data_IF_046587323662
#
_entry.id   IF_046587323662
#
_cell.length_a   1.000
_cell.length_b   1.000
_cell.length_c   1.000
_cell.angle_alpha   90.00
_cell.angle_beta   90.00
_cell.angle_gamma   90.00
#
_symmetry.space_group_name_H-M   'P 1'
#
loop_
_entity.id
_entity.type
_entity.pdbx_description
1 polymer ?
#
# COMPACT_ATOMS: atom_id res chain seq x y z
N UNK A 1 17.90 -0.58 4.37
CA UNK A 1 17.57 1.12 5.72
C UNK A 1 16.87 2.07 4.76
N UNK A 2 15.67 2.65 5.29
CA UNK A 2 14.73 3.87 4.67
C UNK A 2 16.02 5.17 4.01
N UNK A 3 16.04 5.78 2.60
CA UNK A 3 16.95 6.49 2.44
C UNK A 3 17.06 8.07 3.06
N UNK A 4 15.16 8.12 2.77
CA UNK A 4 15.23 9.34 3.05
C UNK A 4 13.70 9.27 4.85
N UNK A 5 14.17 10.39 5.22
CA UNK A 5 13.64 11.02 6.32
C UNK A 5 11.65 10.97 6.02
N UNK A 6 11.22 10.61 5.11
CA UNK A 6 9.78 10.77 4.54
C UNK A 6 9.24 9.34 4.22
N UNK A 7 8.14 9.40 3.77
CA UNK A 7 7.76 7.73 2.94
C UNK A 7 7.73 6.65 3.58
N UNK A 8 7.37 6.80 5.27
CA UNK A 8 8.22 6.01 5.96
C UNK A 8 6.90 4.63 5.96
N UNK A 9 5.49 5.35 6.05
CA UNK A 9 4.31 4.60 6.27
C UNK A 9 4.39 4.03 7.41
N UNK A 10 4.54 2.75 8.13
CA UNK A 10 4.53 1.91 9.62
C UNK A 10 3.33 1.51 10.23
N UNK A 11 2.57 1.86 9.33
CA UNK A 11 1.44 1.18 10.00
C UNK A 11 1.12 -0.50 10.23
N UNK A 12 1.14 -1.28 11.21
CA UNK A 12 0.70 -2.24 11.14
C UNK A 12 -0.26 -2.94 11.87
N UNK A 13 -0.87 -4.09 11.37
CA UNK A 13 -1.36 -4.87 11.83
C UNK A 13 -2.15 -5.92 11.43
N UNK A 14 -3.10 -6.93 12.64
CA UNK A 14 -3.07 -8.75 11.70
C UNK A 14 -4.86 -8.09 10.64
N UNK A 15 -4.01 -9.08 9.62
CA UNK A 15 -5.49 -9.87 8.54
C UNK A 15 -6.65 -10.27 8.98
N UNK A 16 -7.35 -10.42 8.33
CA UNK A 16 -8.56 -11.55 8.85
C UNK A 16 -8.14 -12.74 9.16
N UNK A 17 -7.08 -13.07 8.24
CA UNK A 17 -6.19 -14.39 7.62
C UNK A 17 -5.69 -14.62 8.82
N UNK A 18 -5.17 -14.22 10.14
CA UNK A 18 -4.57 -13.85 11.20
C UNK A 18 -2.83 -13.36 11.28
N UNK A 19 -2.54 -13.20 9.89
CA UNK A 19 -1.11 -12.69 9.36
C UNK A 19 -1.09 -11.67 9.56
N UNK A 20 0.22 -10.73 10.03
CA UNK A 20 0.72 -9.56 10.71
C UNK A 20 1.09 -8.83 9.19
N UNK A 21 0.34 -7.56 8.47
CA UNK A 21 0.38 -6.62 7.33
C UNK A 21 1.43 -5.86 8.02
N UNK A 22 2.42 -4.89 7.49
CA UNK A 22 3.14 -3.95 7.59
C UNK A 22 2.64 -3.26 6.12
N UNK A 23 2.41 -1.82 6.05
CA UNK A 23 2.73 -1.26 4.71
C UNK A 23 3.80 -0.12 5.28
N UNK A 24 5.05 -0.35 4.03
CA UNK A 24 5.89 0.58 3.87
C UNK A 24 6.24 1.96 2.74
N UNK A 25 6.30 2.68 3.00
CA UNK A 25 6.61 3.48 1.73
C UNK A 25 7.86 3.36 0.64
N UNK A 26 8.12 4.32 -0.33
CA UNK A 26 9.04 3.83 -0.97
C UNK A 26 10.57 4.48 -0.75
N UNK A 27 11.09 4.81 0.42
CA UNK A 27 12.32 5.30 1.12
C UNK A 27 11.92 6.96 0.59
N UNK A 28 10.82 7.77 0.50
CA UNK A 28 11.19 9.04 0.45
C UNK A 28 11.81 9.74 -0.72
N UNK A 29 12.02 11.38 -0.59
CA UNK A 29 12.09 11.75 -1.95
C UNK A 29 11.08 12.28 -2.79
N UNK A 30 11.65 12.95 -4.20
CA UNK A 30 10.75 13.13 -4.96
C UNK A 30 10.97 11.81 -6.08
N UNK A 31 10.04 11.42 -6.66
CA UNK A 31 9.77 10.58 -8.08
C UNK A 31 10.74 9.36 -7.66
N UNK A 32 10.62 8.67 -6.52
CA UNK A 32 10.75 7.19 -5.93
C UNK A 32 12.37 6.98 -6.91
N UNK A 33 13.34 8.01 -6.69
CA UNK A 33 14.34 8.23 -7.27
C UNK A 33 15.95 7.26 -6.63
N UNK A 34 15.60 6.15 -5.86
CA UNK A 34 16.32 5.42 -5.04
C UNK A 34 16.12 4.17 -5.90
N UNK A 35 17.06 3.86 -6.62
CA UNK A 35 16.95 2.29 -7.35
C UNK A 35 16.63 2.35 -8.80
N UNK A 36 16.77 1.77 -9.71
CA UNK A 36 16.65 2.45 -11.51
C UNK A 36 15.79 2.34 -11.83
N UNK A 37 14.42 1.80 -11.27
CA UNK A 37 13.26 1.64 -11.95
C UNK A 37 12.13 2.34 -10.59
N UNK A 38 13.18 2.52 -9.51
CA UNK A 38 12.24 3.27 -8.22
C UNK A 38 11.92 1.82 -7.10
N UNK A 39 12.14 2.21 -6.18
CA UNK A 39 12.20 1.04 -4.91
C UNK A 39 10.48 0.63 -4.79
N UNK A 40 9.71 1.23 -5.06
CA UNK A 40 8.16 0.41 -5.18
C UNK A 40 7.98 -0.46 -6.30
N UNK A 41 8.63 -0.61 -7.28
CA UNK A 41 8.86 -1.39 -8.45
C UNK A 41 9.73 -2.75 -8.15
N UNK A 42 10.75 -2.50 -7.99
CA UNK A 42 12.03 -3.24 -7.35
C UNK A 42 11.08 -4.46 -6.38
N UNK A 43 11.09 -5.25 -6.46
CA UNK A 43 10.98 -6.66 -5.83
C UNK A 43 11.69 -7.24 -4.73
N UNK A 44 12.96 -6.72 -5.04
CA UNK A 44 14.49 -7.43 -3.93
C UNK A 44 14.31 -6.46 -2.91
N UNK A 45 13.44 -5.61 -2.32
CA UNK A 45 13.45 -4.53 -1.44
C UNK A 45 11.95 -4.73 -0.92
N UNK A 46 11.97 -4.05 0.07
CA UNK A 46 10.45 -4.23 0.71
C UNK A 46 10.26 -2.31 1.01
N UNK A 47 10.94 -1.82 0.34
CA UNK A 47 10.16 -0.45 0.27
C UNK A 47 9.10 -0.55 -0.75
N UNK A 48 7.81 0.67 -0.53
CA UNK A 48 7.13 0.75 -1.09
C UNK A 48 5.64 -0.31 -1.38
N UNK A 49 5.90 -1.19 -0.17
CA UNK A 49 5.10 -2.59 -0.16
C UNK A 49 3.91 -2.33 0.52
N UNK A 50 3.12 -3.07 0.58
CA UNK A 50 2.47 -3.89 1.28
C UNK A 50 2.88 -5.36 1.51
N UNK A 51 3.78 -5.69 2.83
CA UNK A 51 4.38 -6.58 3.38
C UNK A 51 3.11 -7.55 4.26
N UNK A 52 3.34 -9.10 4.17
CA UNK A 52 2.77 -10.09 5.07
C UNK A 52 3.78 -10.92 5.57
N UNK A 53 3.22 -11.46 6.88
CA UNK A 53 4.58 -12.16 7.46
C UNK A 53 3.46 -13.26 8.88
N UNK A 54 4.38 -14.12 8.83
CA UNK A 54 3.33 -14.92 9.85
C UNK A 54 4.31 -14.97 11.14
N UNK A 55 3.70 -14.24 12.56
CA UNK A 55 4.86 -13.83 13.74
C UNK A 55 3.92 -14.97 14.93
N UNK A 56 3.66 -15.90 14.10
CA UNK A 56 3.01 -17.57 15.11
C UNK A 56 4.13 -18.25 15.17
N UNK A 57 5.32 -17.59 14.61
CA UNK A 57 6.96 -18.80 14.99
C UNK A 57 7.33 -18.84 16.16
N UNK A 58 7.40 -19.68 16.54
CA UNK A 58 8.90 -19.49 17.77
C UNK A 58 9.61 -18.66 17.91
N UNK A 59 10.24 -18.04 17.14
CA UNK A 59 11.08 -17.17 16.80
C UNK A 59 11.11 -16.45 15.40
N UNK A 60 11.54 -15.08 15.33
CA UNK A 60 11.85 -14.26 14.37
C UNK A 60 10.32 -14.45 13.42
N UNK A 61 9.73 -14.54 12.33
CA UNK A 61 8.61 -14.82 11.23
C UNK A 61 8.87 -15.48 10.64
N UNK A 62 7.56 -16.01 10.09
CA UNK A 62 7.78 -16.91 8.66
C UNK A 62 7.09 -16.53 7.92
N UNK A 63 7.20 -17.19 6.76
CA UNK A 63 6.27 -16.33 5.45
C UNK A 63 5.17 -17.21 5.37
N UNK A 64 4.11 -16.58 5.20
CA UNK A 64 3.25 -17.02 4.71
C UNK A 64 3.29 -17.95 3.24
N UNK A 65 2.42 -19.13 3.15
CA UNK A 65 2.91 -20.01 2.03
C UNK A 65 2.08 -19.69 0.68
N UNK A 66 1.31 -18.81 0.76
CA UNK A 66 0.68 -18.36 -0.32
C UNK A 66 1.41 -16.86 -0.62
N UNK A 67 2.39 -16.29 -0.33
CA UNK A 67 2.53 -15.02 -0.40
C UNK A 67 3.76 -14.94 -2.42
N UNK A 68 3.28 -14.04 -2.67
CA UNK A 68 3.28 -14.08 -4.14
C UNK A 68 5.08 -15.02 -4.59
N UNK A 69 5.88 -14.54 -3.73
CA UNK A 69 7.50 -14.89 -3.97
C UNK A 69 7.84 -16.36 -2.84
N UNK A 70 6.70 -16.82 -1.79
CA UNK A 70 7.04 -17.49 -0.75
C UNK A 70 8.26 -18.49 -0.78
N UNK A 71 8.33 -18.98 -2.07
CA UNK A 71 9.63 -20.14 -1.87
C UNK A 71 10.97 -19.47 -1.73
N UNK A 72 10.63 -17.89 -2.36
CA UNK A 72 12.64 -17.13 -2.12
C UNK A 72 13.26 -17.29 -0.77
N UNK A 73 14.14 -16.92 -0.47
CA UNK A 73 14.72 -16.85 0.74
C UNK A 73 14.48 -15.26 1.23
N UNK A 74 14.51 -15.46 2.41
CA UNK A 74 13.82 -13.95 3.05
C UNK A 74 14.65 -12.68 2.54
N UNK A 75 14.16 -11.69 2.75
CA UNK A 75 15.47 -10.61 2.51
C UNK A 75 15.98 -10.58 3.74
N UNK A 76 17.70 -10.01 3.82
CA UNK A 76 18.10 -9.49 4.69
C UNK A 76 17.32 -8.12 5.96
N UNK A 77 18.73 -8.53 6.94
CA UNK A 77 17.66 -7.22 8.04
C UNK A 77 17.88 -5.39 7.61
N UNK A 78 18.17 -5.41 6.28
CA UNK A 78 18.68 -4.54 5.56
C UNK A 78 17.48 -4.17 4.83
N UNK A 79 16.71 -5.33 4.86
CA UNK A 79 15.55 -4.90 3.60
C UNK A 79 15.58 -5.39 2.39
N UNK A 80 16.48 -5.70 1.94
CA UNK A 80 16.77 -6.23 0.45
C UNK A 80 17.30 -7.58 0.36
N UNK A 81 17.00 -8.17 -0.74
CA UNK A 81 17.12 -9.23 -0.76
C UNK A 81 17.84 -9.40 -2.56
N UNK A 82 18.90 -10.95 -2.78
CA UNK A 82 19.40 -11.19 -3.68
C UNK A 82 17.80 -11.94 -5.03
N UNK A 83 17.04 -12.23 -4.58
CA UNK A 83 16.01 -12.57 -4.89
C UNK A 83 14.39 -12.03 -4.69
N UNK A 84 13.83 -12.18 -5.05
CA UNK A 84 12.38 -11.22 -4.94
C UNK A 84 11.86 -11.53 -3.28
N UNK A 85 11.93 -10.21 -2.60
CA UNK A 85 11.45 -10.48 -1.70
C UNK A 85 9.83 -11.50 -0.66
N UNK A 86 10.31 -12.36 -0.43
CA UNK A 86 8.83 -13.56 -0.14
C UNK A 86 7.98 -12.58 0.82
N UNK A 87 8.57 -11.59 1.96
CA UNK A 87 7.32 -10.80 2.64
C UNK A 87 5.88 -10.33 2.04
N UNK A 88 6.60 -9.59 0.75
CA UNK A 88 5.84 -9.08 -0.21
C UNK A 88 4.67 -9.68 -0.49
N UNK A 89 3.51 -8.52 0.26
CA UNK A 89 2.33 -9.27 -0.35
C UNK A 89 1.80 -8.90 -1.84
N UNK A 90 2.13 -7.45 -1.50
CA UNK A 90 1.50 -6.47 -2.66
C UNK A 90 2.80 -5.17 -3.14
N UNK A 91 2.56 -4.57 -4.65
CA UNK A 91 3.93 -3.52 -4.71
C UNK A 91 3.42 -2.31 -5.44
N UNK A 92 4.31 -1.07 -5.71
CA UNK A 92 3.63 -0.01 -6.41
C UNK A 92 3.18 0.90 -5.11
N UNK A 93 3.70 0.77 -4.23
CA UNK A 93 3.12 2.04 -3.09
C UNK A 93 3.69 2.93 -2.94
N UNK A 94 3.33 3.95 -2.67
CA UNK A 94 4.15 5.31 -2.72
C UNK A 94 4.83 5.68 -1.02
N UNK A 95 3.71 5.96 -0.40
CA UNK A 95 3.60 6.24 0.97
C UNK A 95 2.13 5.69 1.90
N UNK A 96 1.91 4.39 1.74
CA UNK A 96 0.65 3.91 2.21
C UNK A 96 0.25 4.12 3.76
N UNK A 97 -0.10 4.95 4.02
CA UNK A 97 -0.28 6.26 5.15
C UNK A 97 -0.99 5.14 6.20
N UNK A 98 -2.03 5.15 6.01
CA UNK A 98 -3.34 4.34 6.73
C UNK A 98 -4.18 3.58 6.17
N UNK A 99 -4.42 2.32 6.51
CA UNK A 99 -4.85 1.24 5.39
C UNK A 99 -6.39 0.12 6.96
N UNK A 100 -6.61 -0.23 6.48
CA UNK A 100 -7.94 -0.70 7.46
C UNK A 100 -8.25 -2.45 6.48
N UNK A 101 -8.69 -3.40 7.04
CA UNK A 101 -9.80 -4.54 6.37
C UNK A 101 -10.64 -4.39 6.40
N UNK A 102 -11.56 -4.64 5.76
CA UNK A 102 -13.06 -4.68 5.61
C UNK A 102 -13.61 -5.76 6.63
N UNK A 103 -13.98 -5.67 7.48
CA UNK A 103 -14.71 -6.61 8.78
C UNK A 103 -15.25 -7.61 8.10
N UNK A 104 -16.54 -7.49 6.93
CA UNK A 104 -17.08 -8.02 6.39
C UNK A 104 -16.47 -9.04 5.17
N UNK A 105 -15.85 -8.17 4.51
CA UNK A 105 -15.21 -8.56 3.23
C UNK A 105 -13.70 -9.45 3.50
N UNK A 106 -12.86 -9.06 4.30
CA UNK A 106 -11.36 -8.87 4.25
C UNK A 106 -11.32 -8.39 3.60
N UNK A 107 -11.18 -7.46 2.73
CA UNK A 107 -10.54 -6.23 1.38
C UNK A 107 -9.46 -5.31 2.33
N UNK A 108 -8.70 -5.57 2.06
CA UNK A 108 -7.66 -4.45 2.44
C UNK A 108 -7.78 -2.74 1.31
N UNK A 109 -8.19 -2.37 2.45
CA UNK A 109 -7.97 -0.82 1.63
C UNK A 109 -7.31 0.49 2.73
N UNK A 110 -6.69 0.98 1.42
CA UNK A 110 -5.37 1.88 1.50
C UNK A 110 -5.18 2.77 1.27
N UNK A 111 -5.35 4.54 2.08
CA UNK A 111 -5.12 5.38 1.54
C UNK A 111 -3.43 5.80 1.26
N UNK A 112 -2.83 6.06 0.13
CA UNK A 112 -1.41 6.42 -0.55
C UNK A 112 -1.08 7.48 -0.79
N UNK A 113 -0.40 8.11 -0.13
CA UNK A 113 -0.35 9.61 -0.39
C UNK A 113 0.71 9.89 -2.07
N UNK A 114 0.22 10.86 -2.57
CA UNK A 114 0.45 10.78 -3.54
C UNK A 114 1.76 12.08 -3.95
N UNK A 115 2.20 12.11 -4.58
CA UNK A 115 3.30 13.32 -5.06
C UNK A 115 2.87 14.67 -5.30
N UNK A 116 2.83 15.30 -6.50
CA UNK A 116 2.44 16.25 -7.02
C UNK A 116 0.78 16.38 -7.62
N UNK A 117 0.41 15.02 -8.36
CA UNK A 117 -0.82 15.28 -8.75
C UNK A 117 -2.29 14.95 -7.94
N UNK A 118 -1.68 13.16 -8.04
CA UNK A 118 -3.34 13.02 -7.16
C UNK A 118 -2.90 11.99 -6.01
N UNK A 119 -4.25 12.16 -5.19
CA UNK A 119 -4.21 11.37 -3.84
C UNK A 119 -4.92 10.22 -4.34
N UNK A 120 -4.45 8.60 -3.88
CA UNK A 120 -5.56 7.74 -4.31
C UNK A 120 -5.54 7.19 -3.07
N UNK A 121 -6.68 5.93 -3.36
CA UNK A 121 -7.45 5.33 -2.68
C UNK A 121 -7.10 3.75 -3.06
N UNK A 122 -6.76 2.49 -2.44
CA UNK A 122 -6.77 1.66 -3.28
C UNK A 122 -7.34 -0.20 -2.46
N UNK A 123 -7.70 -0.92 -3.13
CA UNK A 123 -8.09 -2.48 -2.95
C UNK A 123 -6.88 -2.76 -2.94
N UNK A 124 -5.96 -3.10 -1.92
CA UNK A 124 -4.61 -3.86 -2.32
C UNK A 124 -5.08 -5.31 -2.39
N UNK A 125 -4.32 -6.16 -3.49
CA UNK A 125 -4.48 -7.60 -3.58
C UNK A 125 -3.05 -8.52 -3.10
N UNK A 126 -3.25 -9.48 -3.02
CA UNK A 126 -2.24 -10.26 -3.20
C UNK A 126 -1.40 -10.58 -4.59
N UNK A 127 -0.34 -10.21 -4.74
CA UNK A 127 0.22 -10.07 -6.01
C UNK A 127 0.39 -8.65 -6.89
N UNK A 128 -0.79 -7.60 -6.83
CA UNK A 128 -1.22 -6.84 -7.28
C UNK A 128 0.25 -5.71 -7.02
N UNK A 129 -0.07 -4.76 -7.94
CA UNK A 129 1.02 -3.76 -8.70
C UNK A 129 0.48 -2.41 -8.36
N UNK A 130 0.17 -1.79 -7.67
CA UNK A 130 -0.71 -0.33 -7.52
C UNK A 130 0.21 0.81 -8.18
N UNK A 131 1.15 0.65 -8.71
CA UNK A 131 1.32 1.11 -10.33
C UNK A 131 2.40 2.25 -9.84
N UNK A 132 3.04 2.83 -8.72
CA UNK A 132 4.13 3.92 -8.10
C UNK A 132 5.75 2.88 -8.02
N UNK A 133 6.13 4.04 -9.27
CA UNK A 133 6.27 5.26 -9.95
C UNK A 133 6.00 5.45 -11.36
N UNK A 134 5.55 4.32 -12.10
CA UNK A 134 4.87 4.40 -13.29
C UNK A 134 3.87 5.37 -13.53
N UNK A 135 2.76 5.23 -12.49
CA UNK A 135 1.65 5.81 -12.52
C UNK A 135 1.73 6.72 -10.49
N UNK A 136 1.03 8.01 -10.92
CA UNK A 136 0.49 8.25 -9.71
C UNK A 136 -1.10 8.52 -9.71
N UNK A 137 -1.92 7.81 -9.32
CA UNK A 137 -3.07 7.53 -9.45
C UNK A 137 -3.07 6.53 -10.65
N UNK A 138 -4.28 7.26 -11.69
CA UNK A 138 -4.51 6.90 -13.17
C UNK A 138 -3.13 7.43 -14.15
N UNK A 139 -2.67 8.32 -13.52
CA UNK A 139 -1.86 9.42 -14.19
C UNK A 139 -0.09 8.70 -14.50
N UNK A 140 0.07 8.57 -15.79
CA UNK A 140 1.43 8.04 -16.40
C UNK A 140 2.42 9.12 -15.64
N UNK A 141 3.49 8.51 -15.11
CA UNK A 141 4.42 9.59 -14.65
C UNK A 141 5.16 10.01 -15.67
N UNK A 142 6.01 9.33 -16.56
CA UNK A 142 6.45 9.07 -17.13
C UNK A 142 8.03 8.89 -17.20
N UNK A 143 7.99 7.95 -15.82
CA UNK A 143 9.66 7.88 -15.51
C UNK A 143 10.07 6.91 -15.71
N UNK A 144 10.76 6.06 -15.43
CA UNK A 144 11.52 4.88 -15.86
C UNK A 144 10.96 3.49 -14.83
N UNK A 145 10.48 2.97 -14.88
CA UNK A 145 9.76 1.98 -13.94
C UNK A 145 9.85 0.64 -14.73
N UNK A 146 10.85 -0.14 -14.96
CA UNK A 146 10.43 -1.21 -15.78
C UNK A 146 9.26 -1.90 -16.39
N UNK A 147 9.24 -3.31 -16.54
CA UNK A 147 8.17 -3.74 -17.14
C UNK A 147 6.99 -4.06 -15.90
N UNK A 148 6.36 -3.33 -15.49
CA UNK A 148 5.19 -3.20 -14.20
C UNK A 148 3.91 -3.96 -14.92
N UNK A 149 3.97 -5.43 -14.44
CA UNK A 149 3.21 -6.23 -14.73
C UNK A 149 1.86 -6.23 -13.06
N UNK A 150 0.82 -7.01 -13.49
CA UNK A 150 -0.19 -6.80 -13.16
C UNK A 150 -0.72 -5.43 -12.01
N UNK A 151 -0.94 -4.46 -13.13
CA UNK A 151 -1.15 -3.40 -12.45
C UNK A 151 -2.48 -3.31 -12.02
N UNK A 152 -3.26 -2.64 -10.63
CA UNK A 152 -4.25 -1.90 -10.28
C UNK A 152 -4.00 -0.77 -10.46
N UNK A 153 -5.40 -0.29 -10.87
CA UNK A 153 -6.10 0.86 -10.91
C UNK A 153 -6.73 1.51 -9.53
N UNK A 154 -6.06 2.49 -8.88
CA UNK A 154 -7.12 2.63 -7.46
C UNK A 154 -8.76 2.74 -7.74
N UNK A 155 -9.34 2.54 -6.70
CA UNK A 155 -10.95 2.96 -6.68
C UNK A 155 -11.08 4.06 -6.79
N UNK A 156 -10.52 5.04 -6.23
CA UNK A 156 -10.64 6.64 -6.05
C UNK A 156 -9.32 7.29 -6.23
N UNK A 157 -9.68 8.45 -6.36
CA UNK A 157 -7.89 8.97 -6.77
C UNK A 157 -8.92 10.78 -6.40
N UNK A 158 -7.92 12.01 -6.17
CA UNK A 158 -8.42 12.87 -6.35
C UNK A 158 -7.58 14.19 -6.55
N UNK A 159 -7.83 15.35 -7.22
CA UNK A 159 -6.13 15.85 -7.20
C UNK A 159 -6.13 17.11 -6.53
N UNK A 160 -4.95 17.99 -6.75
CA UNK A 160 -4.54 19.10 -5.32
C UNK A 160 -5.40 20.00 -5.00
N UNK A 161 -6.40 20.55 -5.97
CA UNK A 161 -7.72 21.09 -5.22
C UNK A 161 -8.59 20.78 -4.49
N UNK A 162 -8.76 19.21 -4.16
CA UNK A 162 -10.01 18.99 -3.77
C UNK A 162 -8.96 18.27 -2.17
N UNK A 163 -7.75 17.94 -2.32
CA UNK A 163 -6.59 17.30 -1.31
C UNK A 163 -5.44 17.27 -1.30
N UNK A 164 -4.41 17.02 -0.38
CA UNK A 164 -3.04 16.93 -0.85
C UNK A 164 -2.01 16.33 -0.02
N UNK A 165 -3.18 15.05 0.80
CA UNK A 165 -2.46 14.08 1.69
C UNK A 165 -3.38 13.25 2.31
N UNK A 166 -3.56 11.94 1.66
CA UNK A 166 -4.86 11.46 2.38
C UNK A 166 -4.55 10.39 3.22
N UNK A 167 -5.43 10.47 4.16
CA UNK A 167 -5.13 9.51 5.10
C UNK A 167 -5.47 8.19 5.20
N UNK A 168 -6.71 8.01 4.55
CA UNK A 168 -7.20 7.06 4.38
C UNK A 168 -8.30 6.76 5.59
N UNK A 169 -8.73 5.48 5.48
CA UNK A 169 -10.19 5.35 6.65
C UNK A 169 -10.54 3.49 6.38
N UNK A 170 -11.70 3.77 6.69
CA UNK A 170 -12.75 1.97 7.05
C UNK A 170 -13.92 1.83 6.18
N UNK A 171 -14.23 0.93 5.92
CA UNK A 171 -15.35 0.60 5.68
C UNK A 171 -16.76 0.68 6.76
N UNK A 172 -17.72 1.47 6.81
CA UNK A 172 -18.39 1.60 7.57
C UNK A 172 -19.07 0.62 7.38
N UNK A 173 -19.69 -0.05 8.77
CA UNK A 173 -20.12 -1.29 9.02
C UNK A 173 -21.42 -0.92 10.52
N UNK A 174 -21.08 -0.04 10.71
CA UNK A 174 -22.11 0.25 11.84
C UNK A 174 -23.40 0.91 11.48
N UNK A 175 -24.28 0.55 12.69
CA UNK A 175 -25.53 0.62 11.83
C UNK A 175 -26.29 2.07 12.40
N UNK A 176 -25.25 3.03 13.31
CA UNK A 176 -25.96 4.19 13.63
C UNK A 176 -26.34 5.16 12.51
N UNK A 177 -25.29 5.00 10.93
CA UNK A 177 -25.64 6.07 10.16
C UNK A 177 -26.00 4.89 8.79
N UNK A 178 -27.21 4.88 8.71
CA UNK A 178 -27.14 3.88 7.77
C UNK A 178 -27.00 4.62 5.91
N UNK A 179 -26.80 5.43 6.03
CA UNK A 179 -26.70 6.05 4.16
C UNK A 179 -25.21 5.29 4.20
N UNK A 180 -24.25 5.41 5.19
CA UNK A 180 -22.36 5.00 5.31
C UNK A 180 -22.77 3.56 5.02
N UNK A 181 -23.57 2.70 5.85
CA UNK A 181 -22.97 1.53 5.66
C UNK A 181 -23.13 0.51 4.09
N UNK A 182 -21.54 -0.28 4.53
CA UNK A 182 -20.79 -0.48 3.00
C UNK A 182 -20.17 0.55 2.45
N UNK A 183 -19.75 1.63 2.92
CA UNK A 183 -19.31 2.35 1.86
C UNK A 183 -17.71 3.01 2.68
N UNK A 184 -16.41 2.82 1.95
CA UNK A 184 -15.57 3.49 2.53
C UNK A 184 -14.86 4.83 2.96
N UNK A 185 -14.92 5.23 4.04
CA UNK A 185 -14.69 6.96 4.91
C UNK A 185 -13.62 6.90 5.31
N UNK A 186 -13.00 8.09 4.36
CA UNK A 186 -11.91 8.48 4.68
C UNK A 186 -11.68 9.91 4.13
N UNK A 187 -10.38 10.16 4.83
CA UNK A 187 -9.96 11.94 5.02
C UNK A 187 -8.89 12.10 4.68
N UNK A 188 -8.60 13.44 4.17
CA UNK A 188 -7.53 14.22 3.50
C UNK A 188 -6.92 15.28 5.48
N UNK A 189 -5.62 14.99 5.78
CA UNK A 189 -4.97 15.71 6.12
C UNK A 189 -4.93 17.31 6.26
N UNK A 190 -4.23 17.66 5.04
CA UNK A 190 -4.07 19.06 4.72
C UNK A 190 -5.89 19.75 5.23
N UNK A 191 -6.47 19.43 4.13
CA UNK A 191 -7.80 20.12 3.89
C UNK A 191 -9.06 19.99 5.12
N UNK A 192 -8.46 18.67 6.13
CA UNK A 192 -10.03 18.05 6.75
C UNK A 192 -10.97 17.92 6.14
N UNK A 193 -10.94 17.42 4.84
CA UNK A 193 -12.45 16.88 4.44
C UNK A 193 -12.48 15.96 4.50
N UNK A 194 -13.65 14.96 4.28
CA UNK A 194 -14.19 13.47 4.42
C UNK A 194 -14.78 13.25 3.80
N UNK A 195 -14.55 12.27 2.87
CA UNK A 195 -15.62 11.51 1.49
C UNK A 195 -15.75 10.24 2.27
N UNK A 196 -16.47 9.87 1.20
CA UNK A 196 -16.87 8.04 1.25
C UNK A 196 -17.23 7.82 0.09
N UNK A 197 -16.73 6.76 -0.78
CA UNK A 197 -16.89 5.68 -2.07
C UNK A 197 -17.91 4.62 -1.72
N UNK A 198 -18.79 4.16 -3.07
CA UNK A 198 -19.15 2.80 -2.59
C UNK A 198 -18.06 1.99 -2.45
N UNK A 199 -18.27 1.39 -1.47
CA UNK A 199 -17.61 -0.32 -1.17
C UNK A 199 -18.66 -1.00 -1.83
N UNK A 200 -18.19 -2.35 -2.47
CA UNK A 200 -18.87 -3.28 -2.72
C UNK A 200 -19.98 -3.96 -1.61
N UNK A 201 -21.28 -3.62 -1.66
CA UNK A 201 -22.34 -3.88 -0.82
C UNK A 201 -22.64 -5.57 -0.65
#
# INVERSE_FOLDING_TARGET
GQPEANHNGGQIGFGPDGYLYAGFGDGGGGNDRHGAIGNAQLMTTLLGKMLRIDVSTASGYGIPPDNPFAANPRCGMNGSGAANCPEIYASGLRNPWRWSFDRRTGELWVGDVGQNALEEIDRVRRGGNHGWRCFEGTRATGLACGAAENLLAPVAEYGRSAGRSVTGGYVYRGARIAALAGRYVFGDYVTGRIWYIAGDT
#
